data_IF_542775872321
#
_entry.id   IF_542775872321
#
_cell.length_a   1.000
_cell.length_b   1.000
_cell.length_c   1.000
_cell.angle_alpha   90.00
_cell.angle_beta   90.00
_cell.angle_gamma   90.00
#
_symmetry.space_group_name_H-M   'P 1'
#
loop_
_entity.id
_entity.type
_entity.pdbx_description
1 polymer ?
#
# COMPACT_ATOMS: atom_id res chain seq x y z
N UNK A 1 3.67 -12.58 16.70
CA UNK A 1 4.23 -13.57 16.67
C UNK A 1 4.20 -15.28 16.34
N UNK A 2 2.62 -15.64 16.89
CA UNK A 2 2.40 -17.04 17.04
C UNK A 2 1.64 -17.15 15.29
N UNK A 3 1.17 -16.04 15.08
CA UNK A 3 0.80 -16.28 13.52
C UNK A 3 1.89 -15.98 12.54
N UNK A 4 3.32 -15.71 12.43
CA UNK A 4 3.83 -15.90 11.69
C UNK A 4 4.64 -16.88 11.84
N UNK A 5 4.73 -17.49 12.94
CA UNK A 5 5.57 -18.75 13.24
C UNK A 5 4.52 -19.67 12.20
N UNK A 6 3.64 -20.08 12.18
CA UNK A 6 3.07 -20.79 11.97
C UNK A 6 2.78 -20.96 10.42
N UNK A 7 3.18 -19.64 9.37
CA UNK A 7 3.28 -19.11 8.21
C UNK A 7 4.55 -19.23 7.77
N UNK A 8 5.63 -19.45 8.53
CA UNK A 8 7.24 -19.52 8.51
C UNK A 8 7.83 -18.36 7.52
N UNK A 9 6.91 -16.93 8.53
CA UNK A 9 7.23 -15.28 8.33
C UNK A 9 7.51 -15.13 9.45
N UNK A 10 8.53 -14.04 9.41
CA UNK A 10 9.54 -13.15 10.24
C UNK A 10 8.15 -11.83 10.23
N UNK A 11 8.08 -11.27 11.69
CA UNK A 11 7.14 -10.71 12.13
C UNK A 11 8.09 -9.00 11.75
N UNK A 12 7.53 -7.59 11.38
CA UNK A 12 8.27 -5.87 11.51
C UNK A 12 7.10 -5.75 12.14
N UNK A 13 7.57 -4.98 13.63
CA UNK A 13 6.22 -4.48 14.45
C UNK A 13 6.87 -3.13 14.27
N UNK A 14 5.96 -2.03 13.95
CA UNK A 14 6.62 -0.59 14.08
C UNK A 14 5.34 0.12 14.85
N UNK A 15 5.42 0.89 15.34
CA UNK A 15 4.63 2.35 15.53
C UNK A 15 4.28 2.70 14.88
N UNK A 16 2.71 3.44 14.48
CA UNK A 16 2.19 4.47 13.13
C UNK A 16 1.27 5.58 13.76
N UNK A 17 1.35 6.45 13.28
CA UNK A 17 0.79 7.84 13.82
C UNK A 17 0.29 8.53 12.67
N UNK A 18 -1.24 9.45 12.58
CA UNK A 18 -1.20 10.55 11.77
C UNK A 18 -1.92 11.25 12.58
N UNK A 19 -1.37 12.48 12.83
CA UNK A 19 -1.83 13.62 13.64
C UNK A 19 -1.59 13.05 15.15
N UNK A 20 -0.46 12.49 15.43
CA UNK A 20 -0.65 11.69 16.74
C UNK A 20 -1.52 10.94 17.18
N UNK A 21 -2.54 10.49 16.52
CA UNK A 21 -3.44 9.48 16.63
C UNK A 21 -2.83 8.38 15.75
N UNK A 22 -2.92 6.77 16.53
CA UNK A 22 -2.80 5.72 16.44
C UNK A 22 -3.35 5.59 14.64
N UNK A 23 -2.42 5.09 13.66
CA UNK A 23 -3.38 4.12 12.49
C UNK A 23 -3.84 2.89 12.62
N UNK A 24 -4.86 3.42 12.37
CA UNK A 24 -5.76 1.64 12.36
C UNK A 24 -5.57 0.75 11.56
N UNK A 25 -4.99 0.73 10.67
CA UNK A 25 -4.85 -0.19 9.11
C UNK A 25 -3.74 0.16 8.89
N UNK A 26 -2.93 -1.17 8.29
CA UNK A 26 -1.45 -0.75 7.90
C UNK A 26 -1.80 -0.74 6.17
N UNK A 27 -2.70 -0.90 5.74
CA UNK A 27 -3.18 -0.70 4.51
C UNK A 27 -3.25 0.63 4.14
N UNK A 28 -3.29 1.44 4.69
CA UNK A 28 -3.89 2.95 5.03
C UNK A 28 -2.32 3.64 4.66
N UNK A 29 -1.19 3.25 4.75
CA UNK A 29 -0.10 3.99 5.35
C UNK A 29 0.72 3.08 4.29
N UNK A 30 0.69 1.85 3.86
CA UNK A 30 1.56 0.72 3.22
C UNK A 30 0.70 0.11 2.43
N UNK A 31 1.04 -0.20 1.09
CA UNK A 31 0.87 -1.25 0.30
C UNK A 31 2.02 -2.20 -0.39
N UNK A 32 2.13 -3.22 -0.65
CA UNK A 32 3.26 -4.23 -1.16
C UNK A 32 2.61 -4.97 -2.25
N UNK A 33 2.82 -4.14 -3.62
CA UNK A 33 3.03 -5.00 -5.24
C UNK A 33 4.30 -5.88 -5.27
N UNK A 34 4.63 -6.46 -6.34
CA UNK A 34 5.95 -7.49 -7.16
C UNK A 34 6.60 -6.70 -6.90
N UNK A 35 6.60 -5.57 -7.83
CA UNK A 35 7.97 -4.58 -7.74
C UNK A 35 8.20 -3.14 -7.22
N UNK A 36 6.39 -2.95 -6.64
CA UNK A 36 6.70 -1.67 -5.75
C UNK A 36 6.88 -1.84 -4.50
N UNK A 37 6.93 -0.98 -3.23
CA UNK A 37 6.35 -0.62 -2.29
C UNK A 37 5.86 1.01 -1.91
N UNK A 38 4.43 0.97 -1.44
CA UNK A 38 4.02 2.46 -1.11
C UNK A 38 3.99 2.28 0.38
N UNK A 39 4.82 3.49 0.98
CA UNK A 39 4.71 3.35 2.58
C UNK A 39 4.73 5.05 3.03
N UNK A 40 4.37 5.53 3.56
CA UNK A 40 4.32 6.98 4.51
C UNK A 40 5.50 6.66 5.67
N UNK A 41 6.55 6.89 5.20
CA UNK A 41 7.50 6.63 6.59
C UNK A 41 7.32 7.86 7.54
N UNK A 42 6.98 9.03 7.11
CA UNK A 42 6.97 10.34 8.21
C UNK A 42 5.65 9.83 9.43
N UNK A 43 4.95 8.61 8.73
CA UNK A 43 3.74 7.79 10.13
C UNK A 43 4.33 7.34 10.67
N UNK A 44 5.43 6.86 10.47
CA UNK A 44 6.28 5.54 12.12
C UNK A 44 7.32 6.15 12.85
N UNK A 45 7.18 6.49 14.12
CA UNK A 45 6.73 6.90 15.07
C UNK A 45 8.65 7.01 15.28
N UNK A 46 9.37 5.80 15.01
CA UNK A 46 10.89 5.46 15.29
C UNK A 46 11.44 5.30 13.69
N UNK A 47 12.12 6.06 13.56
CA UNK A 47 13.42 6.18 12.52
C UNK A 47 13.98 5.21 12.19
N UNK A 48 14.12 4.32 13.25
CA UNK A 48 15.09 3.08 13.66
C UNK A 48 14.01 2.12 12.71
N UNK A 49 12.62 1.85 12.96
CA UNK A 49 11.86 1.08 12.12
C UNK A 49 11.82 1.58 10.65
N UNK A 50 12.09 2.04 10.47
CA UNK A 50 11.66 3.80 9.19
C UNK A 50 13.00 2.64 8.83
N UNK A 51 13.63 2.87 8.99
CA UNK A 51 15.40 2.30 8.44
C UNK A 51 14.83 0.75 7.93
N UNK A 52 14.93 -0.03 8.96
CA UNK A 52 14.59 -1.11 8.82
C UNK A 52 13.91 -2.07 7.61
N UNK A 53 12.66 -1.19 7.45
CA UNK A 53 11.65 -1.48 6.77
C UNK A 53 12.28 -0.99 5.14
N UNK A 54 12.73 -0.19 5.09
CA UNK A 54 13.22 0.12 3.90
C UNK A 54 14.66 -0.88 3.52
N UNK A 55 15.54 -1.21 4.09
CA UNK A 55 16.18 -2.12 3.79
C UNK A 55 15.86 -3.38 3.89
N UNK A 56 14.12 -3.77 4.19
CA UNK A 56 13.95 -5.28 3.47
C UNK A 56 13.17 -4.86 2.39
N UNK A 57 12.42 -3.47 2.51
CA UNK A 57 12.17 -3.23 1.00
C UNK A 57 13.34 -3.39 -0.65
N UNK A 58 14.45 -2.98 0.29
CA UNK A 58 15.52 -3.08 -0.63
C UNK A 58 15.68 -4.34 -1.14
N UNK A 59 15.73 -5.29 -0.06
CA UNK A 59 16.07 -6.98 -0.12
C UNK A 59 15.10 -7.31 -1.21
N UNK A 60 14.20 -7.19 -0.67
CA UNK A 60 13.12 -7.77 -1.61
C UNK A 60 12.68 -7.26 -3.04
N UNK A 61 13.91 -6.10 -3.16
CA UNK A 61 13.67 -5.40 -4.93
C UNK A 61 12.92 -4.75 -4.95
N UNK A 62 12.23 -3.84 -4.18
CA UNK A 62 10.96 -3.32 -4.36
C UNK A 62 10.96 -2.04 -4.49
N UNK A 63 10.95 -1.22 -5.39
CA UNK A 63 10.87 0.32 -5.90
C UNK A 63 10.07 0.97 -4.52
N UNK A 64 10.81 1.80 -3.89
CA UNK A 64 9.68 2.49 -2.77
C UNK A 64 9.21 3.84 -3.33
N UNK A 65 7.70 3.96 -2.98
CA UNK A 65 6.58 4.71 -3.90
C UNK A 65 6.43 5.55 -2.20
N UNK A 66 7.31 6.61 -2.07
CA UNK A 66 7.22 7.26 -0.40
C UNK A 66 5.76 8.37 -0.75
N UNK A 67 5.02 7.83 0.69
CA UNK A 67 4.29 8.95 0.47
C UNK A 67 4.12 9.84 1.69
N UNK A 68 3.44 10.88 1.52
CA UNK A 68 3.34 12.45 1.95
C UNK A 68 2.04 12.08 2.62
N UNK A 69 2.08 12.63 4.35
CA UNK A 69 1.04 12.50 5.23
C UNK A 69 0.08 12.49 4.25
N UNK A 70 -0.15 13.94 3.18
CA UNK A 70 -1.47 14.37 2.92
C UNK A 70 -1.67 13.45 1.89
N UNK A 71 -0.88 12.86 0.73
CA UNK A 71 -1.41 11.43 0.01
C UNK A 71 -1.62 10.25 0.77
N UNK A 72 -1.46 9.79 1.92
CA UNK A 72 -1.85 8.82 2.68
C UNK A 72 -3.37 9.43 3.55
N UNK A 73 -3.40 10.32 3.36
CA UNK A 73 -4.84 10.98 3.69
C UNK A 73 -5.71 11.32 2.40
N UNK A 74 -5.71 10.83 1.36
CA UNK A 74 -5.95 10.99 0.34
C UNK A 74 -6.31 9.16 -0.36
N UNK A 75 -5.87 8.66 0.64
CA UNK A 75 -5.94 6.90 0.09
C UNK A 75 -4.96 6.25 -0.88
N UNK A 76 -3.76 7.08 -1.01
CA UNK A 76 -2.78 6.71 -1.73
C UNK A 76 -1.79 5.33 -1.58
N UNK A 77 -2.15 5.00 -0.27
CA UNK A 77 -1.41 3.44 0.66
C UNK A 77 -2.68 2.66 0.37
N UNK A 78 -4.10 2.92 0.01
CA UNK A 78 -5.01 1.80 0.14
C UNK A 78 -5.42 1.21 -1.34
N UNK A 79 -4.21 0.61 -1.80
CA UNK A 79 -3.97 0.34 -3.26
C UNK A 79 -3.93 -1.40 -3.20
N UNK A 80 -4.21 -1.94 -4.47
CA UNK A 80 -3.84 -3.33 -4.80
C UNK A 80 -3.70 -3.38 -5.82
N UNK A 81 -2.11 -4.17 -5.73
CA UNK A 81 -2.12 -5.02 -6.89
C UNK A 81 -2.92 -6.24 -7.57
N UNK A 82 -3.02 -6.37 -8.43
CA UNK A 82 -3.50 -7.24 -9.14
C UNK A 82 -3.64 -7.68 -10.79
N UNK A 83 -3.31 -9.13 -11.16
CA UNK A 83 -2.65 -9.57 -12.73
C UNK A 83 -4.35 -9.66 -13.58
N UNK A 84 -3.82 -9.83 -14.36
CA UNK A 84 -5.30 -10.58 -15.22
C UNK A 84 -5.03 -11.46 -15.99
N UNK A 85 -6.09 -12.49 -16.52
CA UNK A 85 -5.65 -13.52 -17.29
C UNK A 85 -4.30 -13.70 -18.11
N UNK A 86 -3.93 -12.51 -18.77
CA UNK A 86 -2.63 -12.50 -19.62
C UNK A 86 -1.63 -12.12 -18.86
N UNK A 87 -1.31 -12.01 -17.64
CA UNK A 87 -0.24 -11.92 -16.71
C UNK A 87 -0.20 -10.46 -17.03
N UNK A 88 -0.94 -9.69 -16.78
CA UNK A 88 -0.74 -8.22 -16.84
C UNK A 88 -1.29 -7.56 -15.23
N UNK A 89 0.21 -6.86 -14.82
CA UNK A 89 0.15 -6.47 -13.22
C UNK A 89 -0.80 -5.09 -13.56
N UNK A 90 -1.56 -5.10 -12.84
CA UNK A 90 -2.72 -3.70 -12.71
C UNK A 90 -3.03 -3.28 -11.24
N UNK A 91 -2.73 -1.98 -11.34
CA UNK A 91 -2.69 -1.40 -9.69
C UNK A 91 -4.29 -0.77 -9.78
N UNK A 92 -4.68 -1.49 -8.89
CA UNK A 92 -6.24 -0.48 -8.67
C UNK A 92 -6.11 0.25 -7.15
N UNK A 93 -6.76 1.80 -7.66
CA UNK A 93 -6.60 2.73 -6.93
C UNK A 93 -7.72 3.36 -6.79
N UNK A 94 -8.62 4.46 -6.04
CA UNK A 94 -9.36 5.22 -6.07
C UNK A 94 -8.88 6.68 -6.97
N UNK A 95 -9.95 7.23 -7.26
CA UNK A 95 -9.21 8.40 -8.04
C UNK A 95 -8.67 9.81 -7.62
N UNK A 96 -9.40 9.98 -6.50
CA UNK A 96 -8.41 10.58 -5.21
C UNK A 96 -7.24 10.87 -5.07
N UNK A 97 -7.04 9.36 -4.31
CA UNK A 97 -5.44 8.57 -4.64
C UNK A 97 -4.63 8.70 -5.58
N UNK A 98 -5.49 8.77 -6.64
CA UNK A 98 -4.30 8.77 -8.06
C UNK A 98 -3.87 10.33 -8.40
N UNK A 99 -4.75 10.99 -8.04
CA UNK A 99 -4.86 12.86 -8.20
C UNK A 99 -3.69 13.68 -7.50
N UNK A 100 -3.79 12.57 -6.13
CA UNK A 100 -2.83 13.58 -5.29
C UNK A 100 -1.58 12.57 -5.65
N UNK A 101 -0.85 11.84 -6.34
CA UNK A 101 0.13 11.22 -7.09
C UNK A 101 0.87 12.18 -7.54
N UNK A 102 2.41 12.13 -7.14
CA UNK A 102 2.86 13.25 -8.36
C UNK A 102 3.51 12.65 -9.55
N UNK A 103 3.73 13.36 -10.51
CA UNK A 103 4.04 12.45 -11.85
C UNK A 103 5.49 11.72 -11.48
N UNK A 104 6.64 11.58 -10.96
CA UNK A 104 7.43 10.96 -10.59
C UNK A 104 7.00 9.78 -10.08
N UNK A 105 6.10 9.62 -8.80
CA UNK A 105 5.36 8.49 -8.52
C UNK A 105 4.69 7.33 -9.68
N UNK A 106 3.64 8.50 -10.08
CA UNK A 106 2.95 7.91 -11.38
C UNK A 106 3.86 7.30 -12.40
N UNK A 107 4.85 7.62 -12.77
CA UNK A 107 5.93 7.27 -13.93
C UNK A 107 6.66 6.26 -12.71
N UNK A 108 7.00 6.00 -11.90
CA UNK A 108 7.35 4.71 -11.32
C UNK A 108 6.37 3.82 -11.16
N UNK A 109 5.34 3.67 -10.81
CA UNK A 109 4.25 2.80 -10.96
C UNK A 109 4.00 1.95 -12.10
N UNK A 110 3.95 3.30 -13.30
CA UNK A 110 3.40 3.03 -14.63
C UNK A 110 4.59 1.84 -15.58
N UNK A 111 5.99 1.89 -14.65
CA UNK A 111 6.79 0.90 -15.41
C UNK A 111 6.39 -0.33 -14.74
N UNK A 112 5.97 -0.73 -13.94
CA UNK A 112 5.64 -2.22 -13.46
C UNK A 112 4.36 -2.64 -13.69
N UNK A 113 3.05 -1.79 -13.44
CA UNK A 113 1.88 -1.82 -13.37
C UNK A 113 1.11 -1.11 -14.41
N UNK A 114 -0.35 -1.45 -14.56
CA UNK A 114 -1.34 -0.52 -15.14
C UNK A 114 -1.93 0.20 -14.34
N UNK A 115 -1.75 1.70 -13.99
CA UNK A 115 -3.03 1.99 -13.24
C UNK A 115 -4.36 1.97 -13.48
N UNK A 116 -5.54 1.50 -12.29
CA UNK A 116 -6.64 1.90 -12.68
C UNK A 116 -7.12 3.03 -11.68
N UNK A 117 -7.83 4.15 -11.92
CA UNK A 117 -8.43 4.90 -11.04
C UNK A 117 -9.77 4.61 -11.09
N UNK A 118 -10.03 4.58 -9.69
CA UNK A 118 -11.39 4.14 -9.60
C UNK A 118 -12.50 5.62 -9.14
N UNK A 119 -13.43 5.97 -9.86
CA UNK A 119 -14.28 7.22 -8.63
C UNK A 119 -14.92 6.13 -7.45
N UNK A 120 -14.52 6.77 -6.20
CA UNK A 120 -14.83 6.00 -4.44
C UNK A 120 -15.18 6.84 -3.86
N UNK A 121 -15.96 8.36 -4.07
CA UNK A 121 -16.21 9.26 -3.34
C UNK A 121 -17.18 9.57 -2.48
N UNK A 122 -18.53 8.42 -2.68
CA UNK A 122 -18.95 8.39 -1.73
C UNK A 122 -18.69 7.33 -0.49
N UNK A 123 -17.45 6.07 -0.70
CA UNK A 123 -17.20 5.05 -0.01
C UNK A 123 -16.33 5.91 0.63
N UNK A 124 -15.65 6.94 0.44
CA UNK A 124 -14.54 7.27 0.60
C UNK A 124 -14.76 8.01 1.84
N UNK A 125 -15.88 9.43 1.77
CA UNK A 125 -16.96 10.45 2.35
C UNK A 125 -17.56 9.49 3.84
N UNK A 126 -18.35 8.86 3.62
CA UNK A 126 -19.24 8.22 4.17
C UNK A 126 -18.54 7.05 5.07
N UNK A 127 -17.98 5.96 4.49
CA UNK A 127 -17.50 4.50 4.74
C UNK A 127 -15.90 4.35 5.34
N UNK A 128 -14.86 5.26 5.30
CA UNK A 128 -13.58 5.75 5.75
C UNK A 128 -12.76 4.31 5.21
N UNK A 129 -13.08 3.67 4.22
CA UNK A 129 -12.31 3.01 3.07
C UNK A 129 -12.04 3.11 1.66
N UNK A 130 -11.03 2.63 0.83
CA UNK A 130 -11.61 2.79 -0.09
C UNK A 130 -11.10 1.55 -1.14
N UNK A 131 -10.01 1.36 -2.27
CA UNK A 131 -10.08 0.50 -3.21
C UNK A 131 -9.89 -0.67 -2.51
N UNK A 132 -8.38 -0.68 -1.91
CA UNK A 132 -8.30 -2.11 -1.28
C UNK A 132 -9.16 -2.41 -0.37
N UNK A 133 -10.09 -1.68 0.47
CA UNK A 133 -10.85 -1.90 1.46
C UNK A 133 -11.96 -2.56 0.41
N UNK A 134 -12.19 -2.79 -0.84
CA UNK A 134 -12.83 -3.18 -1.37
C UNK A 134 -13.00 -4.91 -2.12
N UNK A 135 -11.65 -5.23 -1.84
CA UNK A 135 -11.15 -6.45 -2.75
C UNK A 135 -11.00 -7.33 -1.49
N UNK A 136 -11.44 -8.47 -1.80
CA UNK A 136 -11.28 -9.63 -0.88
C UNK A 136 -10.14 -10.46 -1.68
N UNK A 137 -9.09 -11.05 -1.17
CA UNK A 137 -7.98 -12.12 -2.29
C UNK A 137 -8.50 -13.23 -1.48
N UNK A 138 -9.15 -14.40 -2.82
CA UNK A 138 -9.28 -15.84 -2.34
C UNK A 138 -7.97 -16.78 -2.73
N UNK A 139 -7.29 -17.15 -1.71
CA UNK A 139 -6.41 -17.93 -1.68
C UNK A 139 -6.73 -19.31 -1.85
N UNK A 140 -7.34 -20.01 -2.73
CA UNK A 140 -7.87 -21.06 -3.11
C UNK A 140 -6.49 -21.52 -3.85
N UNK A 141 -6.59 -23.22 -3.69
CA UNK A 141 -5.62 -23.81 -5.06
C UNK A 141 -6.17 -23.92 -6.28
N UNK A 142 -5.78 -23.69 -7.24
CA UNK A 142 -6.20 -23.55 -8.60
C UNK A 142 -6.78 -24.90 -9.01
N UNK A 143 -7.99 -25.18 -9.30
CA UNK A 143 -8.37 -26.46 -9.65
C UNK A 143 -8.01 -26.47 -10.80
#
# INVERSE_FOLDING_TARGET
EVFCKKLNYSSVVFEALNDDLPIYHTNVMMSLGQKTAFICSESIKDQKDTKHIHKLFGISERKIIELSMAQMNQFAGNVLEVENTKGQSHLIMSEKAYQSLEVPQIQSISKSSKIIPIPLDTIEKYGGGSARCMIAEIFLQKS
#
